data_IF_035546763959
#
_entry.id   IF_035546763959
#
_cell.length_a   1.000
_cell.length_b   1.000
_cell.length_c   1.000
_cell.angle_alpha   90.00
_cell.angle_beta   90.00
_cell.angle_gamma   90.00
#
_symmetry.space_group_name_H-M   'P 1'
#
loop_
_entity.id
_entity.type
_entity.pdbx_description
1 polymer ?
#
# COMPACT_ATOMS: atom_id res chain seq x y z
N UNK A 1 -51.79 20.42 -19.07
CA UNK A 1 -50.44 21.61 -18.35
C UNK A 1 -50.44 21.01 -17.19
N UNK A 2 -49.77 19.59 -17.08
CA UNK A 2 -49.29 18.79 -15.85
C UNK A 2 -48.12 19.69 -15.18
N UNK A 3 -48.31 20.38 -13.93
CA UNK A 3 -46.61 20.71 -12.94
C UNK A 3 -46.63 19.25 -11.98
N UNK A 4 -45.59 19.00 -12.22
CA UNK A 4 -45.22 17.72 -11.96
C UNK A 4 -43.89 18.80 -10.96
N UNK A 5 -44.18 18.79 -9.44
CA UNK A 5 -43.21 18.76 -8.26
C UNK A 5 -42.24 18.35 -8.40
N UNK A 6 -40.88 18.36 -8.46
CA UNK A 6 -39.90 17.48 -7.70
C UNK A 6 -39.59 17.83 -6.69
N UNK A 7 -40.15 16.99 -5.67
CA UNK A 7 -39.84 17.03 -4.56
C UNK A 7 -38.54 16.15 -4.18
N UNK A 8 -37.07 16.57 -4.82
CA UNK A 8 -35.71 16.10 -4.30
C UNK A 8 -35.66 16.27 -2.84
N UNK A 9 -35.94 14.85 -2.18
CA UNK A 9 -35.24 14.91 -0.73
C UNK A 9 -35.84 13.24 -0.55
N UNK A 10 -34.69 12.58 -1.38
CA UNK A 10 -34.51 10.94 -0.93
C UNK A 10 -32.93 11.04 -1.22
N UNK A 11 -32.45 11.17 0.40
CA UNK A 11 -31.29 10.90 0.57
C UNK A 11 -31.38 8.81 0.69
N UNK A 12 -30.99 8.85 -0.33
CA UNK A 12 -30.40 7.58 -0.39
C UNK A 12 -29.65 7.09 0.37
N UNK A 13 -29.40 6.83 1.69
CA UNK A 13 -27.59 6.59 2.49
C UNK A 13 -27.16 5.59 1.61
N UNK A 14 -26.34 5.94 1.16
CA UNK A 14 -25.12 4.93 0.24
C UNK A 14 -24.69 3.50 1.37
N UNK A 15 -25.07 2.69 1.17
CA UNK A 15 -24.80 1.64 2.25
C UNK A 15 -23.40 1.77 1.99
N UNK A 16 -22.83 2.20 2.54
CA UNK A 16 -20.78 2.53 2.71
C UNK A 16 -20.84 0.92 3.06
N UNK A 17 -19.69 0.36 2.55
CA UNK A 17 -19.61 -1.24 2.69
C UNK A 17 -18.89 -0.90 4.38
N UNK A 18 -19.26 -1.76 5.17
CA UNK A 18 -18.41 -1.77 6.69
C UNK A 18 -17.53 -2.53 6.42
N UNK A 19 -16.02 -2.01 6.89
CA UNK A 19 -14.92 -2.57 6.74
C UNK A 19 -15.31 -3.91 7.86
N UNK A 20 -13.87 -4.91 7.76
CA UNK A 20 -14.41 -6.08 8.67
C UNK A 20 -13.66 -5.48 10.24
N UNK A 21 -13.83 -6.54 10.88
CA UNK A 21 -13.24 -5.99 12.05
C UNK A 21 -12.12 -6.31 12.20
N UNK A 22 -11.51 -7.67 11.60
CA UNK A 22 -10.21 -8.02 11.61
C UNK A 22 -9.27 -7.49 10.41
N UNK A 23 -9.95 -6.55 10.08
CA UNK A 23 -8.85 -5.35 8.63
C UNK A 23 -8.71 -4.38 9.42
N UNK A 24 -9.76 -3.81 10.11
CA UNK A 24 -10.07 -2.87 10.91
C UNK A 24 -8.21 -2.89 12.09
N UNK A 25 -8.75 -3.88 12.85
CA UNK A 25 -7.45 -4.29 14.03
C UNK A 25 -6.06 -4.42 13.44
N UNK A 26 -5.96 -4.80 12.18
CA UNK A 26 -4.57 -5.23 11.17
C UNK A 26 -4.38 -4.15 11.28
N UNK A 27 -5.35 -3.08 10.39
CA UNK A 27 -5.02 -1.69 9.95
C UNK A 27 -4.10 -1.04 12.02
N UNK A 28 -5.33 -0.70 12.80
CA UNK A 28 -4.89 0.12 13.88
C UNK A 28 -3.54 -0.73 14.19
N UNK A 29 -2.96 -2.03 14.66
CA UNK A 29 -2.19 -2.64 14.78
C UNK A 29 -1.02 -2.29 14.27
N UNK A 30 -1.39 -1.87 12.86
CA UNK A 30 -0.12 -1.33 11.64
C UNK A 30 0.25 0.28 12.12
N UNK A 31 -0.86 1.03 12.45
CA UNK A 31 -0.86 2.74 12.94
C UNK A 31 0.49 2.75 14.40
N UNK A 32 -0.27 1.95 15.56
CA UNK A 32 0.39 1.52 16.78
C UNK A 32 1.96 1.05 16.53
N UNK A 33 2.53 0.46 15.53
CA UNK A 33 3.65 0.21 15.26
C UNK A 33 4.36 1.34 14.42
N UNK A 34 3.88 2.04 13.66
CA UNK A 34 4.45 3.12 13.20
C UNK A 34 5.23 4.23 14.00
N UNK A 35 6.33 4.87 13.65
CA UNK A 35 6.58 6.19 14.06
C UNK A 35 6.81 7.03 13.01
N UNK A 36 6.20 7.52 13.36
CA UNK A 36 5.38 8.79 12.08
C UNK A 36 5.17 10.40 13.13
N UNK A 37 5.54 11.47 12.31
CA UNK A 37 5.50 12.83 12.81
C UNK A 37 3.71 13.28 12.55
N UNK A 38 2.82 12.71 14.08
CA UNK A 38 1.54 13.03 14.08
C UNK A 38 1.33 14.78 13.61
N UNK A 39 2.12 15.65 13.43
CA UNK A 39 1.88 17.00 13.44
C UNK A 39 2.05 17.34 11.47
N UNK A 40 2.59 16.37 11.05
CA UNK A 40 2.89 15.90 9.40
C UNK A 40 1.66 15.34 8.80
N UNK A 41 1.72 14.31 9.56
CA UNK A 41 0.56 13.27 8.86
C UNK A 41 -0.48 13.81 8.48
N UNK A 42 -1.35 13.44 7.35
CA UNK A 42 -2.89 13.97 7.07
C UNK A 42 -3.73 12.88 7.33
N UNK A 43 -3.35 11.25 6.80
CA UNK A 43 -4.15 10.12 6.53
C UNK A 43 -4.00 9.95 8.26
N UNK A 44 -2.95 9.08 8.40
CA UNK A 44 -3.34 8.24 9.88
C UNK A 44 -3.40 9.37 11.09
N UNK A 45 -3.42 10.00 11.08
CA UNK A 45 -4.33 11.27 12.56
C UNK A 45 -5.77 10.93 12.00
N UNK A 46 -6.28 10.36 11.11
CA UNK A 46 -7.54 10.65 10.96
C UNK A 46 -8.34 8.97 11.38
N UNK A 47 -7.36 8.00 11.50
CA UNK A 47 -8.12 6.88 11.60
C UNK A 47 -8.44 6.59 12.76
N UNK A 48 -9.27 6.24 13.39
CA UNK A 48 -10.23 6.14 14.46
C UNK A 48 -11.14 5.02 14.95
N UNK A 49 -10.69 3.92 15.51
CA UNK A 49 -11.30 2.88 16.18
C UNK A 49 -12.85 2.74 15.94
N UNK A 50 -13.59 3.96 16.25
CA UNK A 50 -15.07 4.23 16.10
C UNK A 50 -16.08 4.79 15.32
N UNK A 51 -15.00 4.65 14.04
CA UNK A 51 -15.51 4.62 12.90
C UNK A 51 -15.30 4.07 11.86
N UNK A 52 -15.80 4.01 10.43
CA UNK A 52 -15.28 2.90 9.73
C UNK A 52 -14.18 2.74 8.66
N UNK A 53 -13.53 2.15 9.10
CA UNK A 53 -11.86 1.76 8.08
C UNK A 53 -12.13 2.39 6.47
N UNK A 54 -13.31 2.01 6.23
CA UNK A 54 -13.05 2.16 5.05
C UNK A 54 -13.64 3.21 4.45
N UNK A 55 -13.72 4.14 5.39
CA UNK A 55 -13.83 5.66 5.38
C UNK A 55 -12.81 6.56 5.82
N UNK A 56 -11.40 5.85 5.94
CA UNK A 56 -10.34 6.41 7.00
C UNK A 56 -9.55 7.07 5.43
N UNK A 57 -9.03 8.56 5.18
CA UNK A 57 -8.05 8.64 4.56
C UNK A 57 -6.85 7.49 3.86
N UNK A 58 -6.67 7.30 2.75
CA UNK A 58 -5.92 6.06 2.09
C UNK A 58 -6.61 4.94 2.20
N UNK A 59 -7.48 4.48 2.70
CA UNK A 59 -8.45 3.05 2.95
C UNK A 59 -9.20 2.60 1.66
N UNK A 60 -9.20 1.51 0.84
CA UNK A 60 -10.50 1.37 0.18
C UNK A 60 -11.28 -0.18 0.11
N UNK A 61 -12.32 -0.15 -0.10
CA UNK A 61 -12.26 -1.44 0.42
C UNK A 61 -13.59 -1.94 -1.05
N UNK A 62 -13.27 -3.47 -0.92
CA UNK A 62 -14.66 -3.87 -1.81
C UNK A 62 -16.13 -3.87 -1.02
N UNK A 63 -16.69 -4.73 -1.49
CA UNK A 63 -18.33 -4.64 -1.10
C UNK A 63 -18.58 -5.32 -0.36
N UNK A 64 -17.65 -6.32 0.01
CA UNK A 64 -18.00 -6.85 1.52
C UNK A 64 -17.20 -6.57 2.93
N UNK A 65 -16.01 -5.53 2.36
CA UNK A 65 -15.56 -4.66 3.27
C UNK A 65 -13.96 -5.13 3.90
N UNK A 66 -13.59 -6.01 2.44
CA UNK A 66 -12.07 -6.34 2.72
C UNK A 66 -10.97 -5.15 2.10
N UNK A 67 -10.21 -4.55 2.68
CA UNK A 67 -9.14 -4.18 2.65
C UNK A 67 -8.80 -3.78 1.29
N UNK A 68 -8.72 -3.23 0.20
CA UNK A 68 -8.25 -3.34 -1.45
C UNK A 68 -6.95 -2.18 -1.39
N UNK A 69 -7.47 -1.26 -0.62
CA UNK A 69 -6.43 0.23 -1.09
C UNK A 69 -5.37 0.24 0.11
N UNK A 70 -4.55 0.60 0.32
CA UNK A 70 -3.58 1.19 1.34
C UNK A 70 -2.30 2.48 0.84
N UNK A 71 -2.77 3.64 1.01
CA UNK A 71 -1.94 4.82 0.78
C UNK A 71 -1.95 5.36 1.70
N UNK A 72 -0.12 5.13 1.82
CA UNK A 72 0.08 6.28 3.16
C UNK A 72 1.36 7.36 2.91
N UNK A 73 1.07 7.90 1.42
CA UNK A 73 2.57 8.65 0.75
C UNK A 73 2.40 9.63 1.95
N UNK A 74 3.58 10.24 1.58
CA UNK A 74 3.78 11.91 2.37
C UNK A 74 3.12 11.66 3.85
N UNK A 75 3.29 10.68 4.89
CA UNK A 75 2.63 10.28 5.99
C UNK A 75 3.80 10.70 7.16
N UNK A 76 5.24 10.98 6.71
CA UNK A 76 6.05 11.53 7.36
C UNK A 76 6.39 10.15 8.68
N UNK A 77 6.40 9.13 7.93
CA UNK A 77 6.77 7.78 8.70
C UNK A 77 8.13 6.94 8.32
N UNK A 78 8.61 7.07 9.94
CA UNK A 78 10.05 7.09 10.18
C UNK A 78 10.82 5.44 10.59
N UNK A 79 9.77 4.63 11.05
CA UNK A 79 10.17 3.07 11.39
C UNK A 79 8.16 2.33 11.16
N UNK A 80 8.53 0.97 11.51
CA UNK A 80 7.49 0.65 11.97
C UNK A 80 7.17 -0.58 10.97
N UNK A 81 7.79 -0.65 9.58
CA UNK A 81 7.29 -1.32 8.58
C UNK A 81 8.75 -2.21 8.41
N UNK A 82 8.44 -3.49 8.94
CA UNK A 82 9.15 -5.32 9.18
C UNK A 82 8.62 -6.10 8.70
N UNK A 83 8.70 -7.21 8.87
CA UNK A 83 8.33 -8.79 8.65
C UNK A 83 7.23 -8.81 10.33
N UNK A 84 7.09 -8.22 11.22
CA UNK A 84 5.79 -8.04 11.87
C UNK A 84 4.66 -7.51 11.81
N UNK A 85 5.06 -6.35 10.21
CA UNK A 85 3.76 -5.60 9.62
C UNK A 85 2.37 -6.63 9.23
N UNK A 86 1.49 -6.08 10.15
CA UNK A 86 0.03 -6.38 9.63
C UNK A 86 -0.27 -5.90 8.61
N UNK A 87 0.09 -5.27 8.03
CA UNK A 87 -0.89 -5.03 5.96
C UNK A 87 -0.37 -5.84 5.42
N UNK A 88 0.81 -7.06 6.12
CA UNK A 88 1.19 -8.08 5.40
C UNK A 88 -0.27 -8.92 5.57
N UNK A 89 -0.98 -9.14 6.35
CA UNK A 89 -1.82 -10.19 6.47
C UNK A 89 -3.03 -9.76 5.90
N UNK A 90 -3.41 -8.70 5.48
CA UNK A 90 -4.55 -7.88 4.60
C UNK A 90 -4.22 -8.80 2.69
N UNK A 91 -4.84 -10.31 2.74
CA UNK A 91 -5.49 -10.93 1.77
C UNK A 91 -5.75 -10.31 0.44
N UNK A 92 -6.58 -9.79 0.57
CA UNK A 92 -6.95 -8.42 -0.18
C UNK A 92 -6.31 -7.24 -0.78
N UNK A 93 -5.58 -6.96 -0.44
CA UNK A 93 -4.93 -5.73 -0.56
C UNK A 93 -3.81 -5.77 -2.11
N UNK A 94 -4.68 -5.00 -3.02
CA UNK A 94 -4.19 -5.26 -4.64
C UNK A 94 -3.05 -3.64 -4.75
N UNK A 95 -3.03 -2.77 -3.99
CA UNK A 95 -1.99 -1.79 -3.92
C UNK A 95 -1.62 -1.08 -2.77
N UNK A 96 -0.38 -1.05 -2.51
CA UNK A 96 0.21 -0.55 -1.48
C UNK A 96 0.87 0.72 -2.18
N UNK A 97 0.83 1.97 -1.38
CA UNK A 97 1.73 3.42 -1.93
C UNK A 97 2.36 3.32 -0.39
N UNK A 98 3.41 3.52 -0.55
CA UNK A 98 4.49 3.98 1.07
C UNK A 98 5.05 5.69 0.33
N UNK A 99 5.20 5.95 -1.00
CA UNK A 99 6.10 7.18 -1.72
C UNK A 99 6.13 8.14 -0.67
N UNK A 100 7.22 9.24 -0.77
CA UNK A 100 7.84 9.76 0.10
C UNK A 100 8.00 9.87 1.83
N UNK A 101 7.77 8.54 1.93
CA UNK A 101 8.47 8.38 3.97
C UNK A 101 9.91 8.16 3.73
N UNK A 102 10.51 8.32 5.32
CA UNK A 102 11.44 7.62 5.82
C UNK A 102 11.81 6.89 6.35
N UNK A 103 11.65 5.25 5.76
CA UNK A 103 11.13 4.49 6.56
C UNK A 103 12.71 3.76 7.12
N UNK A 104 13.41 3.95 6.88
CA UNK A 104 14.90 3.32 6.89
C UNK A 104 15.24 2.18 6.78
N UNK A 105 14.43 1.78 6.00
CA UNK A 105 14.45 -0.42 6.24
C UNK A 105 15.30 -0.43 5.21
N UNK A 106 16.94 -1.24 6.01
CA UNK A 106 17.54 -2.04 5.15
C UNK A 106 17.68 -3.08 4.01
N UNK A 107 16.32 -3.83 4.68
CA UNK A 107 16.15 -5.12 3.89
C UNK A 107 14.24 -5.01 3.48
N UNK A 108 14.33 -5.51 2.60
CA UNK A 108 12.74 -5.05 1.92
C UNK A 108 12.07 -6.46 2.82
N UNK A 109 10.87 -6.08 3.90
CA UNK A 109 10.36 -7.52 4.74
C UNK A 109 9.74 -8.52 3.77
N UNK A 110 10.09 -9.86 4.35
CA UNK A 110 9.32 -10.77 2.75
C UNK A 110 8.29 -11.60 3.26
N UNK A 111 7.43 -10.71 4.07
CA UNK A 111 6.49 -11.18 4.12
C UNK A 111 5.21 -10.34 3.35
N UNK A 112 5.91 -9.29 2.91
CA UNK A 112 5.36 -8.80 1.71
C UNK A 112 4.54 -9.75 0.73
N UNK A 113 5.69 -10.67 0.59
CA UNK A 113 5.24 -11.68 -0.40
C UNK A 113 3.94 -12.23 0.01
N UNK A 114 3.56 -12.23 0.89
CA UNK A 114 2.06 -12.75 1.56
C UNK A 114 0.48 -12.10 0.51
N UNK A 115 1.36 -10.84 0.09
CA UNK A 115 0.33 -10.29 -0.88
C UNK A 115 0.16 -10.72 -1.85
N UNK A 116 -0.02 -12.23 -2.30
CA UNK A 116 -0.82 -12.60 -3.25
C UNK A 116 -1.37 -11.93 -4.30
N UNK A 117 -2.66 -10.87 -4.09
CA UNK A 117 -3.59 -10.01 -5.03
C UNK A 117 -2.94 -8.64 -4.83
N UNK A 118 -1.37 -8.54 -4.71
CA UNK A 118 -0.82 -7.16 -4.77
C UNK A 118 -0.62 -7.00 -6.31
N UNK A 119 -1.23 -6.12 -7.31
CA UNK A 119 -1.01 -5.31 -8.14
C UNK A 119 -0.13 -4.15 -8.01
N UNK A 120 -0.36 -3.08 -7.60
CA UNK A 120 0.53 -2.14 -7.53
C UNK A 120 1.33 -1.97 -5.77
N UNK A 121 2.95 -2.07 -6.47
CA UNK A 121 3.31 -1.34 -5.35
C UNK A 121 4.23 0.02 -5.55
N UNK A 122 4.49 0.96 -5.03
CA UNK A 122 5.16 1.92 -4.80
C UNK A 122 6.15 2.07 -4.14
N UNK A 123 7.21 2.53 -4.16
CA UNK A 123 8.23 2.97 -2.88
C UNK A 123 8.77 4.32 -3.19
N UNK A 124 8.64 4.70 -4.07
CA UNK A 124 9.59 5.57 -4.51
C UNK A 124 9.86 6.78 -3.53
N UNK A 125 11.19 6.92 -3.54
CA UNK A 125 11.40 7.66 -1.78
C UNK A 125 11.16 7.60 -1.13
N UNK A 126 10.99 6.29 -0.66
CA UNK A 126 10.59 5.94 0.35
C UNK A 126 11.54 5.18 1.44
N UNK A 127 12.72 6.03 1.89
CA UNK A 127 14.01 6.04 2.54
C UNK A 127 14.64 4.65 2.83
N UNK A 128 14.58 3.58 1.49
CA UNK A 128 15.86 2.53 1.67
C UNK A 128 16.91 2.49 1.33
N UNK A 129 18.09 2.54 2.58
CA UNK A 129 19.51 2.33 2.61
C UNK A 129 19.85 1.52 1.15
N UNK A 130 19.50 0.30 0.79
CA UNK A 130 19.66 -0.19 -0.37
C UNK A 130 19.06 -1.32 -0.56
N UNK A 131 18.64 -1.31 -1.83
CA UNK A 131 17.36 -2.64 -2.17
C UNK A 131 18.72 -3.37 -2.86
N UNK A 132 19.05 -5.01 -2.59
CA UNK A 132 20.54 -5.88 -2.85
C UNK A 132 19.06 -6.42 -4.46
N UNK A 133 19.71 -7.14 -5.05
CA UNK A 133 19.84 -7.61 -6.19
C UNK A 133 18.55 -9.30 -6.22
N UNK A 134 19.21 -9.77 -4.90
CA UNK A 134 18.14 -10.63 -5.02
C UNK A 134 17.23 -10.60 -3.86
N UNK A 135 16.79 -8.90 -3.15
CA UNK A 135 15.31 -8.76 -2.61
C UNK A 135 14.24 -8.03 -4.06
N UNK A 136 14.95 -7.32 -4.87
CA UNK A 136 14.32 -7.48 -6.24
C UNK A 136 13.68 -8.84 -6.84
N UNK A 137 14.82 -9.96 -7.18
CA UNK A 137 14.43 -10.84 -7.56
C UNK A 137 13.80 -12.11 -6.89
N UNK A 138 13.57 -12.08 -5.70
CA UNK A 138 12.16 -12.02 -4.39
C UNK A 138 11.00 -11.73 -4.71
N UNK A 139 11.30 -10.10 -5.10
CA UNK A 139 9.56 -9.25 -5.12
C UNK A 139 8.99 -10.02 -6.41
N UNK A 140 9.73 -9.91 -7.75
CA UNK A 140 9.29 -9.90 -8.82
C UNK A 140 8.79 -11.45 -8.95
N UNK A 141 9.53 -12.53 -8.14
CA UNK A 141 9.53 -13.65 -8.09
C UNK A 141 7.93 -14.20 -7.65
N UNK A 142 8.00 -13.38 -6.29
CA UNK A 142 6.49 -14.22 -5.09
C UNK A 142 5.48 -13.23 -5.58
N UNK A 143 5.64 -12.07 -6.40
CA UNK A 143 4.24 -11.55 -6.06
C UNK A 143 3.94 -11.55 -8.03
N UNK A 144 3.31 -12.33 -8.37
CA UNK A 144 3.19 -12.85 -9.88
C UNK A 144 1.69 -12.04 -9.89
N UNK A 145 1.02 -11.20 -9.43
CA UNK A 145 0.21 -10.65 -9.88
C UNK A 145 0.72 -9.05 -9.84
N UNK A 146 1.66 -8.45 -9.78
CA UNK A 146 2.24 -7.26 -9.78
C UNK A 146 2.29 -6.55 -11.45
N UNK A 147 2.00 -5.75 -11.39
CA UNK A 147 1.75 -5.15 -12.96
C UNK A 147 2.07 -3.40 -12.96
N UNK A 148 2.90 -2.74 -11.66
CA UNK A 148 3.08 -2.08 -11.38
C UNK A 148 3.79 -1.67 -10.39
N UNK A 149 5.30 -1.68 -10.65
CA UNK A 149 5.99 -1.49 -9.75
C UNK A 149 7.26 -0.13 -9.94
N UNK A 150 7.18 0.41 -8.65
CA UNK A 150 8.17 2.17 -8.76
C UNK A 150 8.74 1.91 -7.99
N UNK A 151 10.16 1.62 -7.81
CA UNK A 151 10.96 2.24 -6.99
C UNK A 151 12.30 3.55 -7.00
N UNK A 152 11.53 4.25 -8.21
CA UNK A 152 11.93 5.83 -8.18
C UNK A 152 12.99 6.22 -6.74
N UNK A 153 13.98 7.04 -7.21
CA UNK A 153 14.48 7.51 -5.72
C UNK A 153 14.90 6.03 -4.33
N UNK A 154 14.61 4.95 -4.97
CA UNK A 154 15.80 3.83 -3.92
C UNK A 154 17.20 3.61 -4.13
N UNK A 155 17.85 3.70 -2.95
CA UNK A 155 19.02 3.67 -3.28
C UNK A 155 19.62 1.67 -3.75
N UNK A 156 19.54 1.68 -5.08
CA UNK A 156 19.67 0.40 -5.35
C UNK A 156 21.19 -0.15 -6.08
N UNK A 157 22.17 -0.59 -4.93
CA UNK A 157 23.07 -1.09 -5.36
C UNK A 157 23.47 -2.31 -5.99
N UNK A 158 23.32 -2.04 -7.29
CA UNK A 158 23.47 -2.66 -8.65
C UNK A 158 24.24 -2.65 -9.27
N UNK A 159 24.77 -3.50 -10.17
CA UNK A 159 25.91 -3.26 -11.61
C UNK A 159 24.79 -4.21 -12.65
N UNK A 160 24.77 -2.85 -13.96
CA UNK A 160 23.96 -3.02 -14.67
C UNK A 160 23.26 -4.59 -15.47
N UNK A 161 23.88 -5.80 -15.11
CA UNK A 161 23.56 -6.93 -15.63
C UNK A 161 23.05 -7.90 -14.69
N UNK A 162 23.08 -7.78 -13.93
CA UNK A 162 22.38 -8.39 -12.62
C UNK A 162 20.97 -7.85 -12.48
N UNK A 163 20.78 -6.54 -13.03
CA UNK A 163 19.37 -6.11 -12.95
C UNK A 163 18.28 -6.99 -13.71
N UNK A 164 18.78 -7.08 -15.34
CA UNK A 164 18.37 -7.48 -16.49
C UNK A 164 17.89 -9.52 -16.46
N UNK A 165 18.96 -9.92 -15.62
CA UNK A 165 18.85 -11.05 -14.70
C UNK A 165 17.89 -11.26 -14.12
N UNK A 166 17.62 -10.16 -13.26
CA UNK A 166 16.64 -10.37 -11.90
C UNK A 166 15.17 -10.00 -12.75
N UNK A 167 15.00 -9.29 -13.48
CA UNK A 167 13.99 -8.74 -14.59
C UNK A 167 13.48 -9.87 -15.53
N UNK A 168 14.49 -10.23 -15.95
CA UNK A 168 14.21 -11.31 -17.77
C UNK A 168 13.66 -12.95 -16.70
N UNK A 169 14.10 -13.68 -15.80
CA UNK A 169 13.03 -14.15 -14.61
C UNK A 169 11.54 -14.43 -14.91
N UNK A 170 11.18 -13.35 -14.44
CA UNK A 170 9.97 -12.80 -13.97
C UNK A 170 8.99 -11.92 -14.56
N UNK A 171 8.52 -11.81 -15.54
CA UNK A 171 7.80 -11.02 -16.94
C UNK A 171 6.80 -11.09 -17.76
N UNK A 172 5.76 -12.27 -16.99
CA UNK A 172 4.65 -11.78 -18.05
C UNK A 172 3.01 -11.14 -18.22
N UNK A 173 3.71 -10.43 -16.53
CA UNK A 173 1.95 -9.62 -15.88
C UNK A 173 2.96 -7.87 -15.71
N UNK A 174 4.22 -7.84 -15.72
CA UNK A 174 4.53 -6.09 -15.00
C UNK A 174 4.55 -5.40 -16.49
N UNK A 175 3.32 -4.65 -16.52
CA UNK A 175 3.42 -3.38 -17.35
C UNK A 175 4.15 -2.31 -17.19
N UNK A 176 4.33 -1.58 -15.80
CA UNK A 176 5.18 -0.56 -15.58
C UNK A 176 5.82 -0.62 -14.50
N UNK A 177 7.11 -0.65 -14.81
CA UNK A 177 8.61 -0.74 -14.14
C UNK A 177 9.04 1.11 -13.93
N UNK A 178 9.44 1.28 -13.16
CA UNK A 178 10.24 2.97 -13.32
C UNK A 178 11.10 2.48 -11.78
N UNK A 179 12.29 2.87 -12.44
CA UNK A 179 13.25 2.60 -11.79
C UNK A 179 14.59 4.12 -11.86
N UNK A 180 14.20 4.90 -11.30
CA UNK A 180 14.95 6.20 -11.66
C UNK A 180 15.97 6.30 -10.73
N UNK A 181 17.58 6.76 -10.73
CA UNK A 181 18.39 7.28 -9.90
C UNK A 181 18.39 8.44 -9.61
#
# INVERSE_FOLDING_TARGET
MLVVLLNSSNYISGVYCQCLEDQKDLLLKFKNNLTFDSSLSTKLVRWDQKTNCCLWPGISCDQEGHVLILELDNEAITSGVDNSSSPFDLQHLEKLNLVYNDLNIVQLPTEIYKLANLTYLNLLNAGFAGLRVQNLKALVKNLANLKELCLDAVNISLKGSEWCSALSSSLPQLTVLSISS
#
